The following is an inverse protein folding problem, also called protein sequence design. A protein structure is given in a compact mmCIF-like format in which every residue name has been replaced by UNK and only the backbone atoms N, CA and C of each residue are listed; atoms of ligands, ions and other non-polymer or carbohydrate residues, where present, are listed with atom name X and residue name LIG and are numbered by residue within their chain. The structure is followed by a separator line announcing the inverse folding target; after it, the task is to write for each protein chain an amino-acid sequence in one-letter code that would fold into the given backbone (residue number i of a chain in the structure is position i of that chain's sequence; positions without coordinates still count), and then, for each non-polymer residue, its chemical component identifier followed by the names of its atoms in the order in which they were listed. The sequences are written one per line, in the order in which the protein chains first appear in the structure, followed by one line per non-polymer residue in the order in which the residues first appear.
data_IF_724706277446
#
_entry.id   IF_724706277446
#
_cell.length_a   1.000
_cell.length_b   1.000
_cell.length_c   1.000
_cell.angle_alpha   90.00
_cell.angle_beta   90.00
_cell.angle_gamma   90.00
#
_symmetry.space_group_name_H-M   'P 1'
#
loop_
_entity.id
_entity.type
_entity.pdbx_description
1 polymer ?
#
# COMPACT_ATOMS: atom_id res chain seq x y z
N UNK A 1 60.48 -51.08 -30.02
CA UNK A 1 59.26 -51.39 -28.75
C UNK A 1 58.96 -49.90 -28.47
N UNK A 2 58.21 -49.54 -28.97
CA UNK A 2 57.35 -48.15 -28.50
C UNK A 2 56.46 -47.72 -27.61
N UNK A 3 56.50 -47.24 -26.79
CA UNK A 3 55.55 -46.87 -25.18
C UNK A 3 54.52 -45.87 -26.74
N UNK A 4 53.57 -46.49 -26.17
CA UNK A 4 52.44 -45.10 -26.55
C UNK A 4 51.75 -44.72 -25.10
N UNK A 5 51.90 -42.73 -25.67
CA UNK A 5 51.76 -42.28 -24.00
C UNK A 5 49.89 -42.11 -24.61
N UNK A 6 49.09 -42.36 -23.40
CA UNK A 6 47.70 -42.36 -23.03
C UNK A 6 47.69 -40.75 -22.79
N UNK A 7 47.49 -39.72 -23.69
CA UNK A 7 46.59 -38.55 -23.46
C UNK A 7 45.21 -38.14 -22.72
N UNK A 8 45.47 -38.94 -21.07
CA UNK A 8 44.05 -38.36 -20.37
C UNK A 8 43.70 -36.92 -20.02
N UNK A 9 42.77 -36.57 -21.08
CA UNK A 9 41.98 -35.67 -20.82
C UNK A 9 41.19 -35.01 -20.16
N UNK A 10 41.37 -34.40 -19.09
CA UNK A 10 40.12 -34.06 -18.48
C UNK A 10 40.08 -33.06 -18.46
N UNK A 11 37.93 -33.76 -18.65
CA UNK A 11 37.23 -32.80 -18.85
C UNK A 11 36.79 -31.69 -17.27
N UNK A 12 37.13 -30.76 -16.99
CA UNK A 12 36.37 -30.00 -16.34
C UNK A 12 35.21 -29.13 -16.69
N UNK A 13 34.43 -29.72 -16.50
CA UNK A 13 32.91 -28.76 -16.46
C UNK A 13 32.61 -27.98 -15.38
N UNK A 14 32.80 -27.02 -15.45
CA UNK A 14 32.26 -25.92 -14.51
C UNK A 14 31.05 -25.76 -14.89
N UNK A 15 30.26 -26.14 -13.59
CA UNK A 15 28.61 -25.59 -13.14
C UNK A 15 29.06 -24.36 -12.90
N UNK A 16 28.37 -23.18 -13.94
CA UNK A 16 28.25 -21.89 -13.65
C UNK A 16 26.41 -22.23 -13.36
N UNK A 17 26.73 -22.43 -11.52
CA UNK A 17 25.39 -22.17 -10.81
C UNK A 17 24.95 -20.46 -11.25
N UNK A 18 24.03 -20.59 -11.89
CA UNK A 18 22.89 -19.41 -11.76
C UNK A 18 22.58 -19.39 -10.71
N UNK A 19 22.92 -18.59 -9.31
CA UNK A 19 21.75 -17.95 -8.60
C UNK A 19 21.27 -17.18 -9.36
N UNK A 20 19.12 -17.50 -8.87
CA UNK A 20 18.33 -17.01 -9.80
C UNK A 20 18.74 -15.37 -8.78
N UNK A 21 18.35 -14.70 -9.54
CA UNK A 21 18.86 -13.07 -9.08
C UNK A 21 17.64 -12.56 -8.20
N UNK A 22 17.62 -12.01 -6.76
CA UNK A 22 16.39 -12.20 -6.10
C UNK A 22 15.49 -11.35 -6.84
N UNK A 23 13.97 -11.62 -7.14
CA UNK A 23 13.19 -11.28 -7.73
C UNK A 23 13.18 -9.66 -7.43
N UNK A 24 12.66 -9.01 -8.12
CA UNK A 24 12.78 -7.11 -8.00
C UNK A 24 11.52 -7.34 -6.62
N UNK A 25 11.43 -6.52 -5.98
CA UNK A 25 10.55 -6.10 -4.89
C UNK A 25 9.38 -5.47 -6.09
N UNK A 26 8.11 -6.49 -5.49
CA UNK A 26 7.19 -5.65 -6.18
C UNK A 26 6.49 -4.92 -5.55
N UNK A 27 6.36 -3.58 -5.84
CA UNK A 27 5.00 -2.22 -5.52
C UNK A 27 3.72 -3.52 -4.81
N UNK A 28 3.31 -3.10 -3.76
CA UNK A 28 1.91 -3.22 -3.21
C UNK A 28 0.95 -2.86 -3.95
N UNK A 29 -0.44 -3.37 -4.84
CA UNK A 29 -0.95 -2.55 -5.56
C UNK A 29 -2.52 -2.26 -4.24
N UNK A 30 -3.20 -1.04 -4.58
CA UNK A 30 -4.44 -0.73 -3.83
C UNK A 30 -5.69 -0.26 -5.03
N UNK A 31 -7.04 -0.34 -4.39
CA UNK A 31 -7.82 -0.14 -5.25
C UNK A 31 -9.17 0.08 -3.76
N UNK A 32 -9.80 1.31 -4.22
CA UNK A 32 -10.87 1.96 -3.64
C UNK A 32 -11.98 0.71 -3.73
N UNK A 33 -12.97 -0.01 -2.71
CA UNK A 33 -13.95 -0.65 -2.57
C UNK A 33 -15.22 0.22 -2.33
N UNK A 34 -14.97 0.76 -1.53
CA UNK A 34 -16.09 1.75 -0.42
C UNK A 34 -15.76 3.03 0.32
N UNK A 35 -16.57 4.14 -0.01
CA UNK A 35 -16.20 5.22 0.65
C UNK A 35 -17.48 6.02 1.26
N UNK A 36 -17.97 5.33 2.42
CA UNK A 36 -18.92 6.13 3.52
C UNK A 36 -18.94 6.36 4.88
N UNK A 37 -20.08 7.48 4.76
CA UNK A 37 -21.09 8.12 3.80
C UNK A 37 -20.00 8.87 2.79
N UNK A 38 -20.80 9.40 1.98
CA UNK A 38 -20.43 10.33 0.68
C UNK A 38 -21.15 11.37 1.02
N UNK A 39 -21.81 11.56 2.21
CA UNK A 39 -22.23 13.05 2.56
C UNK A 39 -22.37 13.11 3.93
N UNK A 40 -21.58 14.32 4.57
CA UNK A 40 -20.88 14.29 5.99
C UNK A 40 -22.06 16.05 6.58
N UNK A 41 -22.29 15.68 7.57
CA UNK A 41 -22.24 17.41 8.23
C UNK A 41 -20.82 17.76 8.91
N UNK A 42 -20.23 18.46 8.91
CA UNK A 42 -19.43 19.26 8.95
C UNK A 42 -18.77 19.00 11.00
N UNK A 43 -17.67 18.27 11.12
CA UNK A 43 -17.80 18.14 12.36
C UNK A 43 -18.61 16.55 12.98
N UNK A 44 -19.60 16.50 12.39
CA UNK A 44 -20.59 15.19 12.56
C UNK A 44 -20.22 14.03 12.74
N UNK A 45 -19.65 13.08 11.20
CA UNK A 45 -19.45 12.21 11.33
C UNK A 45 -17.75 11.47 10.86
N UNK A 46 -17.11 10.48 11.28
CA UNK A 46 -16.09 9.95 10.06
C UNK A 46 -16.84 9.54 9.24
N UNK A 47 -15.31 9.51 8.22
CA UNK A 47 -15.56 8.39 6.85
C UNK A 47 -14.83 7.44 6.88
N UNK A 48 -15.41 6.55 6.37
CA UNK A 48 -14.91 4.99 6.36
C UNK A 48 -14.32 4.92 4.69
N UNK A 49 -12.86 4.50 4.72
CA UNK A 49 -12.73 4.10 3.26
C UNK A 49 -12.50 2.62 3.31
N UNK A 50 -12.99 1.81 2.69
CA UNK A 50 -12.93 0.60 2.44
C UNK A 50 -11.62 0.53 0.95
N UNK A 51 -10.61 0.11 1.72
CA UNK A 51 -9.46 -0.75 0.38
C UNK A 51 -8.95 -1.83 -0.23
N UNK A 52 -9.19 -2.52 -0.86
CA UNK A 52 -8.49 -4.11 -1.33
C UNK A 52 -7.23 -3.92 -1.73
N UNK A 53 -6.43 -4.30 -1.60
CA UNK A 53 -5.14 -4.90 -1.73
C UNK A 53 -4.30 -5.48 -1.86
N UNK A 54 -3.60 -5.62 -2.75
CA UNK A 54 -2.63 -7.16 -3.38
C UNK A 54 -1.08 -6.86 -2.84
N UNK A 55 -0.52 -8.04 -2.76
CA UNK A 55 0.74 -7.84 -2.30
C UNK A 55 1.78 -9.22 -2.49
N UNK A 56 2.33 -9.33 -3.51
CA UNK A 56 3.18 -10.58 -4.01
C UNK A 56 4.18 -10.88 -2.15
N UNK A 57 5.06 -10.24 -2.03
CA UNK A 57 5.36 -10.50 -0.54
C UNK A 57 5.20 -10.44 0.64
N UNK A 58 4.08 -9.60 1.08
CA UNK A 58 3.14 -9.95 2.04
C UNK A 58 3.54 -9.22 3.14
N UNK A 59 3.99 -8.24 2.92
CA UNK A 59 5.07 -7.23 3.56
C UNK A 59 4.56 -5.89 3.73
N UNK A 60 2.92 -5.89 3.75
CA UNK A 60 2.32 -4.74 3.72
C UNK A 60 2.12 -4.73 5.77
N UNK A 61 2.17 -3.31 6.00
CA UNK A 61 1.92 -3.38 7.31
C UNK A 61 3.02 -2.86 8.37
N UNK A 62 3.04 -2.09 9.38
CA UNK A 62 4.40 -1.99 10.71
C UNK A 62 3.63 -2.19 11.76
N UNK A 63 4.88 -3.46 12.40
CA UNK A 63 4.42 -3.68 13.46
C UNK A 63 4.41 -2.56 15.11
N UNK A 64 5.24 -1.79 14.64
CA UNK A 64 5.67 -0.24 15.59
C UNK A 64 4.61 0.71 14.88
N UNK A 65 3.69 0.86 15.69
CA UNK A 65 2.02 2.03 15.64
C UNK A 65 2.90 3.72 15.39
N UNK A 66 4.08 3.68 15.55
CA UNK A 66 4.80 5.38 15.42
C UNK A 66 5.35 5.11 13.89
N UNK A 67 5.63 4.14 13.25
CA UNK A 67 5.88 3.80 11.73
C UNK A 67 4.41 3.70 10.74
N UNK A 68 3.54 4.88 10.51
CA UNK A 68 2.46 4.91 9.48
C UNK A 68 2.66 4.56 8.42
N UNK A 69 1.82 3.61 7.49
CA UNK A 69 2.26 3.12 6.38
C UNK A 69 1.19 3.47 5.11
N UNK A 70 0.02 4.17 5.32
CA UNK A 70 -0.63 4.46 4.41
C UNK A 70 -0.66 6.40 4.28
N UNK A 71 -0.57 6.65 3.63
CA UNK A 71 -0.62 8.12 3.14
C UNK A 71 -2.25 8.54 2.97
N UNK A 72 -2.84 9.08 3.27
CA UNK A 72 -3.91 10.10 2.96
C UNK A 72 -4.07 11.26 2.90
N UNK A 73 -4.57 12.04 1.77
CA UNK A 73 -4.02 13.49 1.57
C UNK A 73 -6.04 13.74 0.94
N UNK A 74 -6.14 14.82 1.90
CA UNK A 74 -7.71 15.26 1.71
C UNK A 74 -7.46 16.63 0.45
N UNK A 75 -7.61 16.46 -0.87
CA UNK A 75 -7.29 17.29 -2.09
C UNK A 75 -7.23 18.73 -2.05
N UNK A 76 -8.26 19.22 -0.77
CA UNK A 76 -8.48 20.73 -0.45
C UNK A 76 -6.90 21.02 0.38
N UNK A 77 -6.42 20.34 1.14
CA UNK A 77 -5.06 20.20 1.92
C UNK A 77 -4.05 20.33 1.11
N UNK A 78 -2.70 21.03 1.92
CA UNK A 78 -1.39 20.90 1.19
C UNK A 78 -1.10 19.47 2.07
N UNK A 79 -0.99 19.57 3.40
CA UNK A 79 -0.73 17.96 4.40
C UNK A 79 -0.99 17.27 3.76
N UNK A 80 -0.43 16.03 4.36
CA UNK A 80 -0.26 14.85 4.38
C UNK A 80 -1.12 14.05 5.79
N UNK A 81 -2.32 12.88 5.95
CA UNK A 81 -2.15 12.57 6.90
C UNK A 81 -1.83 10.73 7.10
N UNK A 82 -1.03 10.75 7.75
CA UNK A 82 -0.60 9.26 8.06
C UNK A 82 -0.83 8.52 8.95
N UNK A 83 -1.32 7.06 8.82
CA UNK A 83 -2.28 6.13 9.23
C UNK A 83 -1.41 5.19 9.41
N UNK A 84 -1.11 4.26 10.41
CA UNK A 84 -0.95 3.00 10.76
C UNK A 84 -1.57 1.78 10.43
N UNK A 85 -1.14 0.63 9.38
CA UNK A 85 -1.49 -0.01 9.08
C UNK A 85 -0.87 -1.40 10.38
N UNK A 86 -1.33 -2.15 10.76
CA UNK A 86 -0.74 -3.42 11.66
C UNK A 86 -0.41 -4.57 10.01
N UNK A 87 0.82 -5.25 10.95
CA UNK A 87 0.91 -6.51 9.77
C UNK A 87 -0.45 -7.23 9.03
N UNK A 88 -0.36 -7.36 8.12
CA UNK A 88 -1.61 -8.16 7.56
C UNK A 88 -1.10 -9.81 7.38
N UNK A 89 0.35 -9.67 7.68
CA UNK A 89 0.44 -11.77 8.01
C UNK A 89 1.01 -11.69 8.60
N UNK A 90 0.51 -12.97 9.58
CA UNK A 90 1.09 -13.61 10.47
C UNK A 90 2.60 -13.43 10.68
N UNK A 91 3.16 -13.49 11.94
CA UNK A 91 4.49 -13.47 12.43
C UNK A 91 5.39 -13.17 10.92
N UNK A 92 5.02 -12.07 10.48
CA UNK A 92 5.54 -11.18 9.52
C UNK A 92 6.06 -12.09 8.21
N UNK A 93 5.43 -13.07 7.79
CA UNK A 93 5.84 -14.06 7.01
C UNK A 93 5.76 -13.15 5.04
N UNK A 94 6.58 -13.92 4.42
CA UNK A 94 6.57 -13.66 3.03
C UNK A 94 5.50 -14.17 2.30
N UNK A 95 4.30 -13.62 1.98
CA UNK A 95 3.28 -14.49 1.05
C UNK A 95 3.01 -13.67 0.50
N UNK A 96 2.17 -14.20 -0.30
CA UNK A 96 1.25 -13.43 -1.13
C UNK A 96 0.10 -13.35 -0.67
N UNK A 97 -0.46 -12.09 -0.67
CA UNK A 97 -1.64 -11.89 0.13
C UNK A 97 -2.71 -10.51 -0.87
N UNK A 98 -3.84 -10.71 -0.67
CA UNK A 98 -5.00 -10.00 -1.22
C UNK A 98 -5.84 -10.10 -0.22
N UNK A 99 -6.02 -8.90 0.15
CA UNK A 99 -7.56 -8.54 0.65
C UNK A 99 -8.00 -7.40 1.04
N UNK A 100 -9.00 -7.20 1.85
CA UNK A 100 -9.37 -5.44 2.12
C UNK A 100 -9.23 -5.22 3.79
N UNK A 101 -8.96 -4.06 3.91
CA UNK A 101 -9.01 -3.10 5.25
C UNK A 101 -9.30 -1.95 5.22
N UNK A 102 -10.24 -1.57 6.59
CA UNK A 102 -11.14 -0.37 6.57
C UNK A 102 -9.63 1.03 7.30
N UNK A 103 -9.90 2.32 6.18
CA UNK A 103 -9.41 3.17 7.44
C UNK A 103 -10.60 4.23 7.51
N UNK A 104 -10.44 4.86 8.48
CA UNK A 104 -11.23 6.12 9.25
C UNK A 104 -10.72 7.34 9.38
N UNK A 105 -11.36 8.00 8.47
CA UNK A 105 -11.48 9.39 8.13
C UNK A 105 -11.85 10.52 9.16
N UNK A 106 -10.83 11.17 10.23
CA UNK A 106 -11.69 12.05 11.48
C UNK A 106 -12.86 12.93 10.57
N UNK A 107 -13.82 13.43 11.51
CA UNK A 107 -15.05 14.16 11.19
C UNK A 107 -14.40 15.14 9.81
N UNK A 108 -14.62 15.89 9.11
CA UNK A 108 -14.63 16.86 7.93
C UNK A 108 -15.00 18.15 8.55
N UNK A 109 -14.67 19.17 8.18
CA UNK A 109 -14.81 20.71 7.96
C UNK A 109 -14.67 21.52 7.12
N UNK A 110 -15.93 22.36 7.02
CA UNK A 110 -15.34 23.25 6.28
C UNK A 110 -14.31 24.34 5.99
N UNK A 111 -13.52 24.64 5.09
CA UNK A 111 -12.35 25.68 5.03
C UNK A 111 -13.28 26.92 4.65
N UNK A 112 -13.66 26.82 3.76
CA UNK A 112 -14.73 28.40 3.92
C UNK A 112 -15.90 28.81 4.25
N UNK A 113 -16.52 29.59 4.24
CA UNK A 113 -17.40 30.29 4.91
C UNK A 113 -18.89 29.86 3.74
N UNK A 114 -18.77 28.75 3.05
CA UNK A 114 -20.03 28.57 2.40
C UNK A 114 -21.00 27.71 3.38
N UNK A 115 -21.84 27.29 2.48
CA UNK A 115 -22.81 26.57 3.62
C UNK A 115 -22.49 24.89 3.01
N UNK A 116 -21.60 25.01 2.05
CA UNK A 116 -21.22 23.55 1.36
C UNK A 116 -19.60 22.79 0.81
N UNK A 117 -18.56 22.26 0.57
CA UNK A 117 -17.52 22.34 0.42
C UNK A 117 -17.79 20.37 -0.28
N UNK A 118 -16.85 20.41 -1.41
CA UNK A 118 -16.59 19.24 -1.49
C UNK A 118 -15.44 18.33 -1.72
N UNK A 119 -14.65 17.57 -1.30
CA UNK A 119 -13.38 17.46 -1.74
C UNK A 119 -13.47 15.37 -2.13
N UNK A 120 -11.86 14.75 -2.22
CA UNK A 120 -11.36 13.87 -2.66
C UNK A 120 -10.54 13.21 -2.20
N UNK A 121 -10.40 11.89 -1.27
CA UNK A 121 -8.71 11.87 -1.12
C UNK A 121 -7.95 11.07 -2.21
N UNK A 122 -6.27 10.94 -2.07
CA UNK A 122 -5.74 10.60 -2.24
C UNK A 122 -4.99 9.59 -1.28
N UNK A 123 -4.99 8.63 -1.84
CA UNK A 123 -4.52 7.20 -0.98
C UNK A 123 -3.52 6.61 -1.77
N UNK A 124 -2.59 6.63 -0.64
CA UNK A 124 -1.45 5.84 -1.41
C UNK A 124 -0.24 4.63 -0.07
N UNK A 125 -0.11 3.52 -0.51
CA UNK A 125 0.17 2.11 0.91
C UNK A 125 1.51 2.34 0.18
N UNK A 126 2.41 2.27 1.62
CA UNK A 126 3.57 1.76 1.40
C UNK A 126 4.16 0.56 2.04
N UNK A 127 5.11 -0.66 1.72
CA UNK A 127 5.35 -1.64 1.95
C UNK A 127 6.72 -1.42 2.71
N UNK A 128 6.84 -2.36 3.71
CA UNK A 128 7.83 -2.67 4.88
C UNK A 128 9.28 -2.38 4.08
N UNK A 129 9.68 -2.43 3.01
CA UNK A 129 10.52 -2.39 2.16
C UNK A 129 10.43 -1.24 1.07
N UNK A 130 9.58 -0.11 1.66
CA UNK A 130 9.81 0.84 1.20
C UNK A 130 9.29 1.69 -0.25
N UNK A 131 8.49 0.51 -0.82
CA UNK A 131 7.97 0.56 -2.48
C UNK A 131 6.59 1.43 -1.85
N UNK A 132 5.94 2.13 -2.67
CA UNK A 132 5.08 2.69 -3.19
C UNK A 132 3.97 2.09 -4.13
N UNK A 133 2.68 1.80 -3.59
CA UNK A 133 1.41 1.27 -4.08
C UNK A 133 1.34 2.29 -5.14
N UNK A 134 0.60 2.01 -6.22
CA UNK A 134 -0.39 2.87 -7.28
C UNK A 134 -1.17 3.88 -6.38
N UNK A 135 -1.31 5.14 -6.43
CA UNK A 135 -2.51 6.41 -6.17
C UNK A 135 -3.35 5.99 -6.42
N UNK A 136 -4.42 6.23 -5.44
CA UNK A 136 -5.95 5.87 -5.74
C UNK A 136 -6.68 7.09 -5.28
N UNK A 137 -7.53 7.77 -5.95
CA UNK A 137 -8.92 8.74 -5.18
C UNK A 137 -10.13 8.50 -5.54
N UNK A 138 -10.35 9.11 -4.26
CA UNK A 138 -12.01 8.90 -4.01
C UNK A 138 -13.24 9.88 -4.89
N UNK A 139 -14.18 8.90 -5.12
CA UNK A 139 -15.22 9.73 -5.60
C UNK A 139 -15.64 10.74 -4.49
N UNK A 140 -15.95 12.06 -5.30
CA UNK A 140 -16.52 13.35 -4.39
C UNK A 140 -17.65 12.78 -3.44
N UNK A 141 -17.12 13.80 -1.72
CA UNK A 141 -17.51 13.65 -0.91
C UNK A 141 -17.92 15.01 -0.58
N UNK A 142 -19.43 15.03 -0.17
CA UNK A 142 -19.95 16.78 0.03
C UNK A 142 -20.00 16.65 1.29
N UNK A 143 -19.44 17.60 2.02
CA UNK A 143 -19.77 18.47 3.35
C UNK A 143 -20.59 19.53 3.75
N UNK A 144 -21.53 19.64 4.02
CA UNK A 144 -22.54 20.33 4.66
C UNK A 144 -21.95 21.33 6.01
N UNK A 145 -22.44 21.84 6.46
CA UNK A 145 -22.07 22.87 7.39
C UNK A 145 -23.10 21.96 8.17
N UNK A 146 -24.22 21.75 7.73
CA UNK A 146 -25.61 20.79 8.96
C UNK A 146 -25.93 20.30 8.24
N UNK A 147 -26.30 18.64 8.10
CA UNK A 147 -27.41 17.41 8.17
C UNK A 147 -28.31 18.01 8.59
N UNK A 148 -29.25 18.29 8.30
CA UNK A 148 -30.77 18.48 7.98
C UNK A 148 -31.74 16.67 8.58
#
# INVERSE_FOLDING_TARGET
MRPTLLLLSALVVCWLGCKPEPAAPVAPEISIVEVTPTVVGAFEHPITITLHYADAQGDIGEPDPDNPSLRVRDTRLAADDWYHIPPLTPDLMELDIEGEFEVEIPPLFLLGNGDQESTTFRVQLFDRAGNASNEVITDNILILDTLL
#
